data_IF_419816769269
#
_entry.id   IF_419816769269
#
_cell.length_a   1.000
_cell.length_b   1.000
_cell.length_c   1.000
_cell.angle_alpha   90.00
_cell.angle_beta   90.00
_cell.angle_gamma   90.00
#
_symmetry.space_group_name_H-M   'P 1'
#
loop_
_entity.id
_entity.type
_entity.pdbx_description
1 polymer ?
#
# COMPACT_ATOMS: atom_id res chain seq x y z
N UNK A 1 -4.02 -2.18 -6.50
CA UNK A 1 -4.33 -1.16 -5.70
C UNK A 1 -3.07 0.09 -4.85
N UNK A 2 -2.03 -0.43 -4.75
CA UNK A 2 -1.18 0.18 -3.92
C UNK A 2 -0.64 1.60 -4.67
N UNK A 3 -0.80 1.19 -6.29
CA UNK A 3 -0.68 2.80 -7.54
C UNK A 3 -1.94 3.68 -6.87
N UNK A 4 -2.93 3.05 -6.67
CA UNK A 4 -4.28 3.97 -6.69
C UNK A 4 -4.19 4.71 -5.32
N UNK A 5 -4.33 3.84 -4.22
CA UNK A 5 -3.74 4.29 -3.36
C UNK A 5 -3.18 5.47 -2.76
N UNK A 6 -2.11 5.24 -3.16
CA UNK A 6 -0.25 5.95 -2.73
C UNK A 6 -0.59 7.30 -4.34
N UNK A 7 -1.42 6.94 -5.41
CA UNK A 7 -1.94 8.63 -6.23
C UNK A 7 -2.64 9.25 -5.36
N UNK A 8 -4.02 8.51 -4.94
CA UNK A 8 -5.18 8.87 -4.36
C UNK A 8 -4.16 9.99 -2.90
N UNK A 9 -3.63 9.34 -2.35
CA UNK A 9 -3.23 9.80 -1.04
C UNK A 9 -2.07 11.13 -1.58
N UNK A 10 -1.08 10.74 -2.34
CA UNK A 10 -0.39 12.12 -3.05
C UNK A 10 -1.11 13.49 -3.69
N UNK A 11 -1.93 12.89 -4.42
CA UNK A 11 -2.88 14.04 -5.10
C UNK A 11 -3.93 14.98 -3.42
N UNK A 12 -3.99 14.05 -2.56
CA UNK A 12 -4.75 15.11 -1.68
C UNK A 12 -3.81 15.84 -0.79
N UNK A 13 -2.64 14.86 -0.47
CA UNK A 13 -1.59 15.54 0.63
C UNK A 13 -0.94 16.65 -0.45
N UNK A 14 -0.28 16.62 -1.52
CA UNK A 14 0.46 17.87 -2.31
C UNK A 14 0.18 18.21 -3.24
N UNK A 15 -1.59 17.99 -4.01
CA UNK A 15 -1.88 18.40 -5.31
C UNK A 15 -1.29 18.07 -6.71
N UNK A 16 -1.60 18.83 -7.41
CA UNK A 16 -1.39 18.07 -9.33
C UNK A 16 0.16 19.41 -9.37
N UNK A 17 0.92 19.60 -8.96
CA UNK A 17 2.36 20.37 -8.63
C UNK A 17 3.12 19.70 -9.88
N UNK A 18 4.07 20.68 -10.10
CA UNK A 18 5.33 20.12 -11.36
C UNK A 18 5.56 18.93 -11.12
N UNK A 19 5.80 18.88 -9.56
CA UNK A 19 7.27 17.55 -8.69
C UNK A 19 5.60 16.52 -8.29
N UNK A 20 4.39 16.16 -9.13
CA UNK A 20 3.82 15.43 -8.17
C UNK A 20 4.27 13.85 -8.88
N UNK A 21 4.07 13.41 -10.00
CA UNK A 21 4.56 12.28 -10.99
C UNK A 21 6.02 12.01 -9.73
N UNK A 22 7.22 12.59 -9.85
CA UNK A 22 8.16 12.62 -9.46
C UNK A 22 7.95 12.21 -7.67
N UNK A 23 6.65 12.42 -6.85
CA UNK A 23 6.39 12.22 -5.26
C UNK A 23 5.86 11.17 -5.58
N UNK A 24 4.99 11.34 -6.05
CA UNK A 24 4.03 9.87 -6.18
C UNK A 24 5.04 8.44 -6.45
N UNK A 25 5.61 8.57 -7.85
CA UNK A 25 6.68 7.78 -8.10
C UNK A 25 7.38 6.96 -6.77
N UNK A 26 8.16 8.27 -6.20
CA UNK A 26 8.66 7.50 -5.31
C UNK A 26 7.94 6.51 -3.88
N UNK A 27 6.75 7.57 -3.52
CA UNK A 27 5.80 7.17 -2.49
C UNK A 27 5.00 5.41 -2.96
N UNK A 28 5.10 5.49 -4.59
CA UNK A 28 4.37 4.37 -4.91
C UNK A 28 5.98 3.20 -4.53
N UNK A 29 6.78 3.71 -5.34
CA UNK A 29 7.74 2.48 -5.39
C UNK A 29 8.02 2.32 -3.44
N UNK A 30 8.01 2.86 -2.75
CA UNK A 30 8.36 2.87 -1.18
C UNK A 30 7.29 1.94 -0.75
N UNK A 31 6.24 2.49 -1.08
CA UNK A 31 4.63 1.75 -0.84
C UNK A 31 4.97 0.42 -1.51
N UNK A 32 5.28 -0.02 -2.52
CA UNK A 32 4.88 -1.44 -3.10
C UNK A 32 6.23 -2.21 -2.37
N UNK A 33 7.41 -2.02 -2.63
CA UNK A 33 8.30 -2.43 -1.35
C UNK A 33 7.79 -3.19 -0.07
N UNK A 34 7.06 -2.24 0.46
CA UNK A 34 6.82 -2.22 1.63
C UNK A 34 5.44 -3.29 2.08
N UNK A 35 4.42 -3.30 1.24
CA UNK A 35 3.80 -4.28 0.82
C UNK A 35 3.72 -5.59 0.85
N UNK A 36 4.70 -5.60 -0.81
CA UNK A 36 5.03 -7.32 -1.30
C UNK A 36 5.31 -8.24 0.23
N UNK A 37 6.11 -7.67 0.68
CA UNK A 37 6.45 -8.44 2.37
C UNK A 37 5.70 -8.63 2.96
N UNK A 38 4.62 -7.65 3.53
CA UNK A 38 3.63 -7.83 4.50
C UNK A 38 2.65 -8.39 4.28
N UNK A 39 2.52 -8.50 3.11
CA UNK A 39 1.24 -9.61 2.46
C UNK A 39 1.36 -10.61 2.51
N UNK A 40 3.11 -11.34 2.45
CA UNK A 40 3.53 -12.48 2.46
C UNK A 40 3.17 -13.13 4.18
N UNK A 41 3.85 -12.08 4.77
CA UNK A 41 3.43 -12.65 6.16
C UNK A 41 1.91 -12.15 7.15
N UNK A 42 1.72 -11.44 6.31
CA UNK A 42 0.14 -10.98 7.14
C UNK A 42 -0.91 -12.47 6.51
N UNK A 43 -0.46 -12.51 4.81
CA UNK A 43 -1.89 -13.57 4.48
C UNK A 43 -1.83 -14.97 5.62
N UNK A 44 -0.76 -15.47 5.90
CA UNK A 44 -0.76 -17.11 6.95
C UNK A 44 -1.70 -16.45 8.43
N UNK A 45 -1.36 -14.84 8.75
CA UNK A 45 -1.62 -15.08 10.16
C UNK A 45 -2.97 -14.50 9.96
N UNK A 46 -3.49 -13.82 8.80
CA UNK A 46 -4.84 -14.00 8.86
C UNK A 46 -5.98 -15.32 8.47
N UNK A 47 -5.08 -16.17 7.83
CA UNK A 47 -5.56 -17.56 8.02
C UNK A 47 -5.94 -18.00 9.23
N UNK A 48 -4.51 -17.73 10.16
CA UNK A 48 -4.67 -18.67 11.38
C UNK A 48 -6.19 -18.15 11.98
N UNK A 49 -6.03 -16.63 11.72
CA UNK A 49 -7.28 -16.00 13.07
C UNK A 49 -8.30 -16.42 12.81
N UNK A 50 -8.94 -16.58 11.03
CA UNK A 50 -9.93 -16.68 10.56
C UNK A 50 -10.16 -18.27 11.11
N UNK A 51 -9.37 -19.33 10.75
CA UNK A 51 -9.74 -20.33 11.32
C UNK A 51 -10.00 -20.72 12.73
N UNK A 52 -9.56 -19.61 13.96
CA UNK A 52 -9.51 -19.98 15.17
C UNK A 52 -10.71 -18.90 15.27
N UNK A 53 -11.48 -18.26 14.67
CA UNK A 53 -12.65 -17.54 14.85
C UNK A 53 -14.19 -18.40 14.56
N UNK A 54 -13.60 -19.24 13.27
CA UNK A 54 -15.00 -20.26 12.99
C UNK A 54 -14.90 -21.49 13.61
N UNK A 55 -14.10 -21.71 14.75
CA UNK A 55 -13.96 -22.96 15.15
C UNK A 55 -14.19 -22.97 16.97
#
# INVERSE_FOLDING_TARGET
MVGIVTFVTTASNFGFGSNFLATWGKTYVIGYVAAVPAIYMLAPIARRLTVQLLN
#
